data_IF_225423124958
#
_entry.id   IF_225423124958
#
_cell.length_a   1.000
_cell.length_b   1.000
_cell.length_c   1.000
_cell.angle_alpha   90.00
_cell.angle_beta   90.00
_cell.angle_gamma   90.00
#
_symmetry.space_group_name_H-M   'P 1'
#
loop_
_entity.id
_entity.type
_entity.pdbx_description
1 polymer ?
#
# COMPACT_ATOMS: atom_id res chain seq x y z
N UNK A 1 -54.63 25.42 1.89
CA UNK A 1 -54.47 25.89 0.55
C UNK A 1 -53.45 24.62 0.47
N UNK A 2 -53.37 23.54 -0.11
CA UNK A 2 -52.33 22.85 -0.54
C UNK A 2 -51.50 23.07 -1.60
N UNK A 3 -50.62 22.97 -1.61
CA UNK A 3 -49.52 22.91 -2.68
C UNK A 3 -48.92 21.60 -3.23
N UNK A 4 -49.53 21.42 -4.48
CA UNK A 4 -49.13 19.54 -5.18
C UNK A 4 -47.45 19.90 -5.43
N UNK A 5 -46.82 19.00 -4.95
CA UNK A 5 -45.09 19.01 -5.35
C UNK A 5 -44.73 18.24 -6.99
N UNK A 6 -45.62 18.51 -8.10
CA UNK A 6 -45.42 17.90 -9.20
C UNK A 6 -45.19 18.89 -10.77
N UNK A 7 -44.47 20.05 -10.55
CA UNK A 7 -44.05 20.60 -11.83
C UNK A 7 -43.08 20.53 -12.10
N UNK A 8 -42.81 19.45 -13.33
CA UNK A 8 -41.71 19.16 -14.00
C UNK A 8 -40.72 20.87 -14.51
N UNK A 9 -41.26 21.52 -14.85
CA UNK A 9 -40.56 22.70 -15.33
C UNK A 9 -39.65 23.34 -14.81
N UNK A 10 -38.81 23.81 -13.73
CA UNK A 10 -38.00 24.40 -13.00
C UNK A 10 -36.69 23.86 -13.46
N UNK A 11 -36.11 24.54 -14.11
CA UNK A 11 -35.13 24.83 -14.66
C UNK A 11 -33.90 25.05 -13.11
N UNK A 12 -32.81 23.84 -13.05
CA UNK A 12 -32.15 24.03 -11.78
C UNK A 12 -31.43 25.27 -11.64
N UNK A 13 -31.56 26.17 -10.79
CA UNK A 13 -30.67 27.22 -10.78
C UNK A 13 -29.41 27.22 -10.44
N UNK A 14 -28.63 27.71 -11.06
CA UNK A 14 -27.28 28.03 -10.69
C UNK A 14 -26.54 28.12 -9.42
N UNK A 15 -26.18 27.21 -8.79
CA UNK A 15 -25.19 28.02 -7.24
C UNK A 15 -23.86 28.40 -7.26
N UNK A 16 -23.86 29.32 -7.36
CA UNK A 16 -22.89 30.29 -6.77
C UNK A 16 -21.99 28.98 -6.04
N UNK A 17 -20.78 29.13 -5.66
CA UNK A 17 -20.20 28.40 -4.79
C UNK A 17 -19.30 29.51 -4.38
N UNK A 18 -19.59 29.95 -3.57
CA UNK A 18 -18.40 30.74 -2.68
C UNK A 18 -17.73 30.04 -1.34
N UNK A 19 -16.59 30.13 -2.19
CA UNK A 19 -15.60 30.02 -1.23
C UNK A 19 -15.44 30.60 -0.38
N UNK A 20 -15.95 30.45 1.41
CA UNK A 20 -15.58 31.18 2.80
C UNK A 20 -14.27 30.75 2.99
N UNK A 21 -13.40 31.45 3.11
CA UNK A 21 -11.68 31.37 3.53
C UNK A 21 -11.82 31.56 5.28
N UNK A 22 -12.19 30.17 5.68
CA UNK A 22 -12.08 30.31 7.55
C UNK A 22 -10.53 30.79 8.06
N UNK A 23 -10.24 32.08 8.19
CA UNK A 23 -9.05 32.41 8.75
C UNK A 23 -9.27 32.58 9.96
N UNK A 24 -9.79 30.99 10.94
CA UNK A 24 -9.57 30.90 12.39
C UNK A 24 -8.46 31.03 13.08
N UNK A 25 -8.29 32.45 13.60
CA UNK A 25 -6.63 32.67 14.47
C UNK A 25 -7.26 32.01 15.76
N UNK A 26 -7.19 30.99 16.75
CA UNK A 26 -7.33 31.38 18.27
C UNK A 26 -6.54 31.93 19.12
N UNK A 27 -6.52 32.94 19.75
CA UNK A 27 -5.87 33.45 20.18
C UNK A 27 -6.48 33.00 21.73
N UNK A 28 -5.88 32.27 22.43
CA UNK A 28 -5.84 31.86 24.21
C UNK A 28 -5.82 32.81 24.88
N UNK A 29 -6.60 33.86 25.42
CA UNK A 29 -6.52 34.69 26.61
C UNK A 29 -6.52 33.76 27.83
N UNK A 30 -5.20 33.72 28.53
CA UNK A 30 -5.05 33.57 29.94
C UNK A 30 -5.24 34.33 31.06
N UNK A 31 -6.02 34.05 31.47
CA UNK A 31 -7.04 35.52 33.04
C UNK A 31 -5.73 35.42 34.13
N UNK A 32 -4.60 35.42 33.91
CA UNK A 32 -3.62 35.44 34.96
C UNK A 32 -2.99 36.69 34.43
N UNK A 33 -3.38 37.87 34.89
CA UNK A 33 -2.60 39.41 35.55
C UNK A 33 -1.21 39.34 35.86
N UNK A 34 -0.37 38.66 35.72
CA UNK A 34 1.35 38.95 35.68
C UNK A 34 1.70 39.21 34.35
N UNK A 35 2.19 40.24 34.26
CA UNK A 35 3.63 40.90 33.46
C UNK A 35 4.53 40.59 34.08
N UNK A 36 5.22 39.50 33.26
CA UNK A 36 6.38 38.71 33.10
C UNK A 36 7.28 39.71 32.11
N UNK A 37 8.06 40.67 32.21
CA UNK A 37 9.07 41.06 30.85
C UNK A 37 10.35 40.31 31.52
N UNK A 38 10.58 39.40 30.52
CA UNK A 38 12.04 39.16 30.39
C UNK A 38 12.62 38.72 29.05
N UNK A 39 13.03 40.17 28.89
CA UNK A 39 14.60 40.18 28.36
C UNK A 39 14.92 39.43 27.11
N UNK A 40 15.27 40.19 26.46
CA UNK A 40 16.52 39.87 25.30
C UNK A 40 17.48 38.80 25.22
N UNK A 41 17.73 37.57 24.85
CA UNK A 41 18.37 36.60 24.72
C UNK A 41 19.15 36.35 23.69
N UNK A 42 19.64 37.24 22.79
CA UNK A 42 20.34 36.66 21.57
C UNK A 42 21.48 35.73 21.86
N UNK A 43 21.62 34.53 21.45
CA UNK A 43 22.53 33.53 21.80
C UNK A 43 22.63 33.52 20.53
N UNK A 44 23.72 34.37 19.78
CA UNK A 44 24.19 33.81 18.72
C UNK A 44 25.98 32.63 19.13
N UNK A 45 25.22 31.36 19.19
CA UNK A 45 26.19 30.56 18.98
C UNK A 45 26.45 29.77 17.77
N UNK A 46 27.85 30.55 16.94
CA UNK A 46 28.28 30.49 15.96
C UNK A 46 29.50 28.92 16.49
N UNK A 47 28.08 27.58 16.00
CA UNK A 47 28.74 26.47 15.77
C UNK A 47 29.83 26.15 14.79
N UNK A 48 31.16 26.79 14.98
CA UNK A 48 31.99 26.08 13.90
C UNK A 48 31.78 24.37 14.10
N UNK A 49 31.46 24.12 13.03
CA UNK A 49 31.44 22.53 13.02
C UNK A 49 32.57 22.47 11.46
N UNK A 50 33.70 21.99 11.96
CA UNK A 50 35.02 22.05 11.40
C UNK A 50 34.76 20.59 10.56
N UNK A 51 35.21 20.88 9.43
CA UNK A 51 35.18 19.85 8.17
C UNK A 51 36.04 19.33 8.42
N UNK A 52 36.07 18.00 8.87
CA UNK A 52 37.19 16.48 8.62
C UNK A 52 36.88 16.10 7.59
N UNK A 53 37.33 16.85 6.41
CA UNK A 53 37.98 15.72 4.94
C UNK A 53 38.97 14.39 5.77
N UNK A 54 38.09 12.94 5.80
CA UNK A 54 38.86 12.36 5.66
C UNK A 54 38.27 11.21 4.07
N UNK A 55 39.63 11.49 3.37
CA UNK A 55 39.39 11.04 1.76
C UNK A 55 39.87 9.51 2.24
N UNK A 56 39.19 8.45 2.24
CA UNK A 56 39.82 7.00 1.85
C UNK A 56 39.27 6.50 0.48
N UNK A 57 40.40 6.35 -0.54
CA UNK A 57 39.98 6.24 -1.48
C UNK A 57 40.73 4.54 -1.61
N UNK A 58 39.49 3.83 -1.38
CA UNK A 58 39.57 1.97 -2.04
C UNK A 58 39.58 1.95 -3.40
N UNK A 59 40.37 2.39 -4.43
CA UNK A 59 40.56 1.39 -5.56
C UNK A 59 40.27 0.15 -5.28
N UNK A 60 39.27 -0.37 -5.39
CA UNK A 60 39.26 -2.05 -5.73
C UNK A 60 38.94 -2.28 -7.13
N UNK A 61 40.25 -2.61 -7.86
CA UNK A 61 39.94 -3.12 -9.38
C UNK A 61 40.17 -4.58 -9.41
N UNK A 62 39.01 -4.69 -9.21
CA UNK A 62 38.47 -6.66 -9.87
C UNK A 62 39.11 -6.57 -11.16
N UNK A 63 39.91 -7.10 -11.26
CA UNK A 63 40.48 -7.70 -13.00
C UNK A 63 39.88 -8.40 -13.12
N UNK A 64 39.24 -8.67 -14.44
CA UNK A 64 39.18 -10.11 -15.07
C UNK A 64 38.58 -11.36 -15.16
N UNK A 65 37.94 -12.58 -16.03
CA UNK A 65 38.04 -13.49 -16.26
C UNK A 65 36.94 -14.73 -16.13
N UNK A 66 36.36 -15.14 -16.72
CA UNK A 66 35.56 -16.39 -16.94
C UNK A 66 34.46 -16.42 -17.68
N UNK A 67 34.31 -16.42 -18.80
CA UNK A 67 34.67 -17.47 -19.89
C UNK A 67 33.65 -18.75 -19.68
N UNK A 68 32.79 -18.90 -20.53
CA UNK A 68 31.89 -20.31 -20.85
C UNK A 68 31.81 -20.93 -20.01
N UNK A 69 30.04 -21.21 -20.41
CA UNK A 69 29.00 -22.50 -19.88
C UNK A 69 27.90 -22.21 -20.68
N UNK A 70 27.94 -23.13 -22.26
CA UNK A 70 26.92 -23.44 -22.63
C UNK A 70 26.45 -24.61 -22.25
N UNK A 71 25.31 -24.80 -21.76
CA UNK A 71 24.63 -25.77 -21.48
C UNK A 71 23.48 -26.03 -21.75
N UNK A 72 23.05 -26.55 -22.87
CA UNK A 72 21.57 -26.95 -22.85
C UNK A 72 21.29 -28.32 -22.50
N UNK A 73 20.35 -28.92 -21.79
CA UNK A 73 19.93 -29.91 -21.43
C UNK A 73 18.27 -29.73 -21.90
N UNK A 74 17.64 -30.71 -22.92
CA UNK A 74 17.58 -31.73 -23.25
C UNK A 74 15.86 -32.06 -22.69
N UNK A 75 15.06 -32.42 -23.62
CA UNK A 75 13.34 -33.24 -23.42
C UNK A 75 13.45 -34.28 -22.65
N UNK A 76 13.24 -34.29 -21.65
CA UNK A 76 12.75 -35.32 -20.57
C UNK A 76 11.61 -35.64 -21.09
N UNK A 77 10.88 -36.47 -22.21
CA UNK A 77 9.37 -37.47 -22.02
C UNK A 77 9.47 -38.54 -21.40
N UNK A 78 8.17 -39.10 -20.72
CA UNK A 78 8.08 -40.43 -20.02
C UNK A 78 6.93 -40.28 -19.32
N UNK A 79 5.73 -40.64 -19.15
CA UNK A 79 4.95 -41.69 -18.82
C UNK A 79 4.60 -42.21 -17.67
N UNK A 80 2.59 -41.75 -17.69
CA UNK A 80 1.83 -42.59 -17.32
C UNK A 80 2.10 -43.78 -16.29
N UNK A 81 1.31 -43.93 -15.25
CA UNK A 81 0.63 -44.87 -14.95
C UNK A 81 -0.30 -44.56 -13.48
N UNK A 82 -1.46 -44.94 -13.86
CA UNK A 82 -2.77 -44.88 -13.04
C UNK A 82 -2.23 -46.26 -12.33
N UNK A 83 -2.45 -46.40 -10.72
CA UNK A 83 -3.37 -47.81 -9.93
C UNK A 83 -4.70 -47.27 -9.66
N UNK A 84 -5.67 -48.34 -10.52
CA UNK A 84 -6.98 -47.85 -9.76
C UNK A 84 -6.87 -48.42 -8.19
N UNK A 85 -7.31 -48.24 -7.25
CA UNK A 85 -8.10 -49.39 -6.16
C UNK A 85 -9.28 -48.96 -5.74
N UNK A 86 -9.50 -49.85 -6.31
CA UNK A 86 -11.35 -49.69 -5.93
C UNK A 86 -11.75 -50.58 -4.45
N UNK A 87 -12.28 -49.46 -3.05
CA UNK A 87 -12.92 -50.05 -2.22
C UNK A 87 -14.07 -49.96 -2.04
N UNK A 88 -14.71 -50.94 -1.17
CA UNK A 88 -16.00 -51.06 -0.78
C UNK A 88 -16.78 -50.20 0.08
N UNK A 89 -17.65 -49.96 -0.33
CA UNK A 89 -18.65 -49.15 0.74
C UNK A 89 -19.30 -49.74 1.73
N UNK A 90 -18.92 -49.51 3.13
CA UNK A 90 -19.50 -50.20 4.26
C UNK A 90 -20.43 -49.29 4.90
N UNK A 91 -21.90 -49.69 4.53
CA UNK A 91 -23.03 -48.57 5.26
C UNK A 91 -23.22 -48.49 7.14
N UNK A 92 -22.51 -47.49 7.32
CA UNK A 92 -22.49 -47.23 8.78
C UNK A 92 -23.12 -45.74 9.09
N UNK A 93 -24.90 -45.80 9.39
CA UNK A 93 -25.09 -44.67 10.11
C UNK A 93 -24.84 -44.01 10.80
N UNK A 94 -24.03 -42.71 10.83
CA UNK A 94 -23.87 -41.84 11.88
C UNK A 94 -24.37 -41.14 11.90
N UNK A 95 -24.72 -40.40 13.05
CA UNK A 95 -25.55 -38.91 13.25
C UNK A 95 -24.75 -37.84 12.51
N UNK A 96 -26.05 -37.26 12.07
CA UNK A 96 -25.16 -36.02 10.88
C UNK A 96 -25.05 -35.12 12.30
N UNK A 97 -23.91 -34.26 12.46
CA UNK A 97 -23.49 -33.76 13.13
C UNK A 97 -23.32 -32.45 11.52
N UNK A 98 -24.34 -31.03 11.16
CA UNK A 98 -23.98 -30.46 10.39
C UNK A 98 -22.25 -30.14 10.81
N UNK A 99 -21.20 -30.74 9.78
CA UNK A 99 -20.22 -30.58 9.53
C UNK A 99 -20.49 -29.07 8.97
N UNK A 100 -20.26 -27.60 9.70
CA UNK A 100 -20.22 -26.29 8.93
C UNK A 100 -19.30 -26.23 8.06
N UNK A 101 -19.37 -26.43 6.34
CA UNK A 101 -18.17 -27.13 5.41
C UNK A 101 -17.38 -25.57 5.18
N UNK A 102 -16.06 -25.85 5.96
CA UNK A 102 -15.20 -24.11 5.78
C UNK A 102 -15.14 -24.03 4.83
N UNK A 103 -15.98 -22.78 4.77
CA UNK A 103 -15.87 -22.05 3.11
C UNK A 103 -14.46 -21.87 2.94
N UNK A 104 -14.23 -22.37 1.77
CA UNK A 104 -12.85 -22.07 1.17
C UNK A 104 -12.03 -20.41 1.40
N UNK A 105 -10.76 -20.41 1.52
CA UNK A 105 -10.22 -18.77 1.80
C UNK A 105 -10.58 -18.16 0.40
N UNK A 106 -10.60 -17.15 0.55
CA UNK A 106 -11.52 -16.01 -0.66
C UNK A 106 -10.42 -14.91 -0.86
N UNK A 107 -9.81 -14.05 -1.73
CA UNK A 107 -9.42 -13.36 -1.97
C UNK A 107 -10.54 -11.72 -1.85
N UNK A 108 -9.81 -10.60 -1.04
CA UNK A 108 -10.46 -9.61 -1.03
C UNK A 108 -9.20 -8.37 -1.14
N UNK A 109 -9.57 -7.53 -1.71
CA UNK A 109 -9.22 -6.34 -2.51
C UNK A 109 -8.84 -5.25 -1.62
N UNK A 110 -8.10 -4.73 -1.17
CA UNK A 110 -8.20 -3.86 -0.23
C UNK A 110 -8.72 -2.09 -0.59
N UNK A 111 -8.41 -2.00 -1.83
CA UNK A 111 -9.31 -0.69 -2.15
C UNK A 111 -10.38 -0.33 -2.01
N UNK A 112 -11.14 -1.95 -1.79
CA UNK A 112 -12.87 -1.89 -1.52
C UNK A 112 -12.96 -1.92 -0.01
N UNK A 113 -11.93 -2.51 0.92
CA UNK A 113 -12.06 -2.59 2.19
C UNK A 113 -11.85 -1.06 3.09
N UNK A 114 -12.38 -1.03 3.85
CA UNK A 114 -11.95 0.00 4.91
C UNK A 114 -10.82 0.40 5.58
N UNK A 115 -10.01 0.91 5.57
CA UNK A 115 -9.03 1.10 6.44
C UNK A 115 -9.59 1.37 8.05
N UNK A 116 -8.47 1.28 8.54
CA UNK A 116 -8.39 2.07 10.36
C UNK A 116 -7.77 2.94 10.25
N UNK A 117 -6.68 3.20 9.43
CA UNK A 117 -5.78 4.47 9.37
C UNK A 117 -5.42 4.78 7.63
N UNK A 118 -5.87 5.86 7.16
CA UNK A 118 -5.68 6.27 6.19
C UNK A 118 -5.30 7.52 6.17
N UNK A 119 -3.76 7.62 5.52
CA UNK A 119 -3.66 9.15 5.52
C UNK A 119 -3.27 9.72 4.31
N UNK A 120 -2.83 11.06 4.11
CA UNK A 120 -3.58 11.67 2.83
C UNK A 120 -2.88 11.22 1.58
N UNK A 121 -2.13 10.02 1.32
CA UNK A 121 -1.26 10.19 0.57
C UNK A 121 -2.12 8.66 -0.71
N UNK A 122 -2.66 8.01 -0.02
CA UNK A 122 -3.44 7.08 -0.72
C UNK A 122 -4.87 7.25 -1.16
N UNK A 123 -5.06 7.10 -2.33
CA UNK A 123 -6.46 7.02 -3.32
C UNK A 123 -6.38 5.53 -3.53
N UNK A 124 -7.93 5.12 -4.04
CA UNK A 124 -8.23 4.21 -4.69
C UNK A 124 -8.70 4.01 -6.14
N UNK A 125 -7.85 4.08 -6.88
CA UNK A 125 -7.74 3.98 -8.29
C UNK A 125 -7.88 2.77 -9.43
N UNK A 126 -9.04 3.56 -10.09
CA UNK A 126 -9.49 1.65 -11.44
C UNK A 126 -9.76 2.07 -12.47
N UNK A 127 -8.85 1.87 -13.51
CA UNK A 127 -7.66 0.97 -13.50
C UNK A 127 -5.88 2.05 -12.63
N UNK A 128 -5.15 1.37 -12.10
CA UNK A 128 -4.12 2.15 -12.08
C UNK A 128 -3.14 1.06 -13.57
N UNK A 129 -2.42 2.02 -14.18
CA UNK A 129 -1.15 1.08 -14.90
C UNK A 129 0.28 1.36 -14.28
N UNK A 130 0.83 0.02 -14.41
CA UNK A 130 1.74 -0.06 -14.54
C UNK A 130 2.82 -0.17 -15.95
N UNK A 131 3.80 -0.03 -16.23
CA UNK A 131 4.10 -0.39 -17.49
C UNK A 131 2.92 -0.34 -18.44
N UNK A 132 3.21 -1.52 -18.98
CA UNK A 132 1.76 -1.55 -20.34
C UNK A 132 0.91 -1.90 -19.55
N UNK A 133 0.67 -2.75 -18.42
CA UNK A 133 -0.48 -3.35 -17.61
C UNK A 133 -1.19 -2.47 -17.10
N UNK A 134 -2.58 -2.69 -17.12
CA UNK A 134 -4.04 -2.22 -16.56
C UNK A 134 -3.90 -2.99 -14.96
N UNK A 135 -4.09 -2.64 -14.28
CA UNK A 135 -4.43 -3.51 -12.64
C UNK A 135 -5.98 -2.44 -11.95
N UNK A 136 -7.01 -3.34 -12.59
CA UNK A 136 -8.54 -2.67 -11.61
C UNK A 136 -8.23 -2.82 -10.43
N UNK A 137 -8.85 -2.33 -9.83
CA UNK A 137 -8.92 -1.84 -8.27
C UNK A 137 -7.55 -1.67 -7.96
N UNK A 138 -6.77 -0.59 -7.94
CA UNK A 138 -5.44 -0.02 -7.71
C UNK A 138 -5.92 0.64 -6.29
N UNK A 139 -4.89 1.18 -6.07
CA UNK A 139 -4.43 2.22 -4.79
C UNK A 139 -2.63 2.77 -5.52
N UNK A 140 -3.12 4.80 -5.78
CA UNK A 140 -2.15 5.40 -5.79
C UNK A 140 -1.29 6.54 -4.79
N UNK A 141 -0.06 5.99 -4.81
CA UNK A 141 0.63 6.75 -3.38
C UNK A 141 1.23 8.16 -4.53
N UNK A 142 0.21 9.30 -4.38
CA UNK A 142 0.17 10.36 -4.49
C UNK A 142 0.91 11.64 -3.95
N UNK A 143 1.22 11.60 -2.86
CA UNK A 143 2.18 12.60 -2.29
C UNK A 143 3.49 12.21 -1.93
N UNK A 144 4.01 13.30 -1.46
CA UNK A 144 5.52 13.54 -1.15
C UNK A 144 5.25 12.48 0.27
N UNK A 145 6.49 11.36 0.34
CA UNK A 145 6.76 10.24 1.53
C UNK A 145 8.04 10.09 1.75
N UNK A 146 7.87 9.67 2.84
CA UNK A 146 9.30 9.67 3.57
C UNK A 146 9.78 8.42 4.64
N UNK A 147 10.66 7.75 5.02
CA UNK A 147 10.74 7.09 6.17
C UNK A 147 10.36 7.83 7.00
N UNK A 148 10.55 8.93 7.59
CA UNK A 148 10.32 9.54 8.73
C UNK A 148 8.73 10.90 8.67
N UNK A 149 8.18 10.55 7.42
CA UNK A 149 7.01 11.17 7.11
C UNK A 149 6.35 10.41 6.23
N UNK A 150 5.43 9.41 6.73
CA UNK A 150 4.71 8.45 6.02
C UNK A 150 3.31 8.45 5.42
N UNK A 151 3.06 10.00 4.65
CA UNK A 151 1.88 9.97 4.09
C UNK A 151 1.19 9.65 3.02
N UNK A 152 2.27 8.50 2.45
CA UNK A 152 1.67 7.29 1.42
C UNK A 152 1.24 6.02 2.54
N UNK A 153 0.75 6.13 3.31
CA UNK A 153 -0.02 5.00 3.77
C UNK A 153 -1.24 4.63 4.49
N UNK A 154 -2.06 3.64 4.44
CA UNK A 154 -2.67 2.65 4.66
C UNK A 154 -2.40 1.54 5.48
N UNK A 155 -3.57 1.49 6.48
CA UNK A 155 -3.37 0.77 7.79
C UNK A 155 -4.71 -0.39 7.88
N UNK A 156 -5.13 -1.53 7.85
CA UNK A 156 -6.25 -2.87 7.94
C UNK A 156 -5.90 -3.28 9.37
N UNK A 157 -7.14 -3.91 9.34
CA UNK A 157 -7.15 -4.42 10.55
C UNK A 157 -7.84 -5.70 10.30
N UNK A 158 -7.31 -6.86 10.02
CA UNK A 158 -7.21 -7.85 9.50
C UNK A 158 -7.25 -8.91 10.13
N UNK A 159 -7.26 -9.11 11.31
CA UNK A 159 -7.49 -9.63 12.28
C UNK A 159 -6.89 -11.23 12.31
N UNK A 160 -6.01 -11.61 12.00
CA UNK A 160 -4.52 -12.61 11.62
C UNK A 160 -5.74 -13.54 11.16
N UNK A 161 -7.09 -13.83 10.63
CA UNK A 161 -7.96 -14.54 9.71
C UNK A 161 -7.17 -15.07 8.00
N UNK A 162 -6.51 -13.84 8.03
CA UNK A 162 -5.85 -13.59 6.63
C UNK A 162 -4.30 -14.49 6.65
N UNK A 163 -4.04 -15.12 5.11
CA UNK A 163 -2.82 -15.92 4.97
C UNK A 163 -1.58 -15.41 4.55
N UNK A 164 -2.40 -14.86 2.91
CA UNK A 164 -1.39 -14.26 2.15
C UNK A 164 -1.86 -12.60 1.77
N UNK A 165 -0.89 -11.59 1.31
CA UNK A 165 -0.82 -10.63 0.89
C UNK A 165 -0.26 -10.97 -0.43
N UNK A 166 -1.05 -10.28 -1.52
CA UNK A 166 -0.23 -9.89 -3.27
C UNK A 166 -0.63 -8.72 -3.55
N UNK A 167 0.15 -7.87 -4.18
CA UNK A 167 0.10 -6.77 -5.30
C UNK A 167 1.15 -7.06 -6.27
N UNK A 168 0.97 -6.10 -7.33
CA UNK A 168 1.96 -5.62 -8.13
C UNK A 168 2.37 -4.18 -8.47
N UNK A 169 3.10 -4.29 -7.76
CA UNK A 169 4.05 -2.59 -7.53
C UNK A 169 4.83 -1.98 -8.95
N UNK A 170 4.41 -0.77 -8.40
CA UNK A 170 5.77 -0.05 -9.52
C UNK A 170 5.39 1.17 -9.98
N UNK A 171 5.96 1.94 -10.53
CA UNK A 171 5.25 3.59 -11.02
C UNK A 171 4.13 3.70 -11.77
N UNK A 172 2.95 4.64 -11.77
CA UNK A 172 1.96 4.63 -12.75
C UNK A 172 2.69 5.31 -13.91
N UNK A 173 2.10 4.94 -14.77
CA UNK A 173 2.29 5.30 -15.99
C UNK A 173 1.86 6.36 -16.66
N UNK A 174 0.43 6.51 -16.01
CA UNK A 174 -0.37 7.74 -16.31
C UNK A 174 -0.07 9.32 -15.66
N UNK A 175 1.21 8.88 -14.43
CA UNK A 175 1.85 9.76 -14.17
C UNK A 175 2.84 10.40 -14.91
N UNK A 176 3.43 11.81 -14.63
CA UNK A 176 4.53 12.01 -15.21
C UNK A 176 5.42 12.32 -14.12
N UNK A 177 7.08 12.29 -14.35
CA UNK A 177 7.59 12.55 -13.46
C UNK A 177 9.03 11.19 -13.39
N UNK A 178 9.93 10.87 -12.75
CA UNK A 178 11.17 9.81 -13.11
C UNK A 178 11.04 9.44 -11.55
N UNK A 179 12.34 8.88 -10.77
CA UNK A 179 12.44 8.68 -9.49
C UNK A 179 12.42 7.47 -9.03
N UNK A 180 12.77 6.97 -7.88
CA UNK A 180 12.92 5.20 -7.59
C UNK A 180 11.22 5.74 -6.40
N UNK A 181 10.85 4.32 -6.36
CA UNK A 181 9.53 4.41 -5.03
C UNK A 181 9.96 3.12 -4.64
N UNK A 182 10.01 3.44 -3.16
CA UNK A 182 10.01 2.20 -2.32
C UNK A 182 8.20 1.58 -1.80
N UNK A 183 8.43 0.37 -1.90
CA UNK A 183 6.78 0.00 -1.46
C UNK A 183 7.57 -1.36 -0.45
N UNK A 184 6.62 -1.36 0.77
CA UNK A 184 6.65 -2.01 2.07
C UNK A 184 4.98 -2.36 2.58
N UNK A 185 5.85 -3.36 3.33
CA UNK A 185 4.50 -4.27 3.60
C UNK A 185 5.08 -4.26 4.82
N UNK A 186 4.47 -4.01 5.78
CA UNK A 186 4.90 -4.26 7.44
C UNK A 186 3.17 -4.71 8.24
N UNK A 187 3.58 -6.15 8.80
CA UNK A 187 2.24 -6.78 9.42
C UNK A 187 2.39 -6.69 11.23
N UNK A 188 1.71 -6.29 12.01
CA UNK A 188 1.99 -5.83 13.19
C UNK A 188 3.05 -5.28 13.60
N UNK A 189 3.70 -3.96 12.95
CA UNK A 189 4.81 -3.20 13.02
C UNK A 189 6.01 -4.09 12.86
N UNK A 190 6.23 -5.19 12.37
CA UNK A 190 7.80 -5.42 11.40
C UNK A 190 7.25 -5.81 9.82
N UNK A 191 8.38 -5.36 9.20
CA UNK A 191 8.66 -5.41 7.80
C UNK A 191 8.49 -6.97 7.16
N UNK A 192 7.65 -7.08 6.50
CA UNK A 192 7.42 -8.38 5.94
C UNK A 192 8.38 -8.39 4.21
N UNK A 193 7.99 -7.19 4.13
CA UNK A 193 8.53 -7.32 2.41
C UNK A 193 8.86 -5.72 1.88
N UNK A 194 10.39 -5.00 1.51
CA UNK A 194 9.98 -4.17 0.72
C UNK A 194 10.71 -4.24 -0.48
N UNK A 195 10.73 -2.97 -1.92
CA UNK A 195 11.70 -3.22 -2.59
C UNK A 195 11.37 -1.96 -3.50
N UNK A 196 11.95 -1.57 -3.93
CA UNK A 196 12.61 -0.40 -4.76
C UNK A 196 12.38 -0.89 -6.73
N UNK A 197 11.28 0.10 -7.20
CA UNK A 197 11.01 0.32 -8.52
C UNK A 197 11.59 2.01 -9.24
N UNK A 198 11.87 1.76 -9.98
CA UNK A 198 11.87 2.69 -11.01
C UNK A 198 10.97 3.16 -12.20
N UNK A 199 11.18 4.02 -12.75
CA UNK A 199 10.02 4.28 -13.66
C UNK A 199 10.18 3.70 -15.17
N UNK A 200 10.81 2.54 -14.98
CA UNK A 200 10.86 2.11 -16.51
C UNK A 200 10.86 0.87 -16.03
N UNK A 201 10.91 0.60 -14.66
CA UNK A 201 11.21 -1.29 -14.57
C UNK A 201 9.59 -2.07 -14.59
N UNK A 202 9.50 -2.86 -15.14
CA UNK A 202 8.16 -3.51 -15.11
C UNK A 202 7.78 -3.71 -13.94
N UNK A 203 6.38 -3.92 -13.89
CA UNK A 203 5.60 -4.00 -12.42
C UNK A 203 6.44 -5.49 -11.84
N UNK A 204 5.97 -5.32 -10.77
CA UNK A 204 7.16 -6.54 -9.43
C UNK A 204 5.57 -7.09 -9.35
N UNK A 205 5.57 -8.22 -8.78
CA UNK A 205 4.77 -8.96 -8.45
C UNK A 205 5.55 -9.45 -6.63
N UNK A 206 4.36 -9.04 -5.29
CA UNK A 206 4.77 -9.05 -4.73
C UNK A 206 3.44 -10.63 -3.82
N UNK A 207 4.03 -11.00 -2.85
CA UNK A 207 3.68 -12.23 -2.56
C UNK A 207 4.24 -12.44 -1.20
N UNK A 208 3.25 -12.40 0.15
CA UNK A 208 3.64 -12.30 1.26
C UNK A 208 3.00 -13.37 2.21
N UNK A 209 3.29 -13.81 2.84
CA UNK A 209 2.96 -14.52 4.09
C UNK A 209 2.66 -13.46 5.03
N UNK A 210 1.07 -13.73 5.85
CA UNK A 210 0.97 -13.19 6.41
C UNK A 210 -0.16 -13.60 7.52
N UNK A 211 0.38 -14.93 7.66
CA UNK A 211 -0.62 -15.89 9.06
C UNK A 211 -0.64 -15.04 9.95
N UNK A 212 -1.34 -15.22 10.93
CA UNK A 212 -1.57 -14.58 12.30
C UNK A 212 -1.43 -13.36 12.75
N UNK A 213 -0.95 -11.83 11.33
CA UNK A 213 -0.98 -10.74 11.20
C UNK A 213 -2.38 -10.09 11.33
N UNK A 214 -2.66 -9.33 12.20
CA UNK A 214 -3.68 -8.70 13.07
C UNK A 214 -3.91 -7.34 12.05
N UNK A 215 -2.72 -6.42 11.71
CA UNK A 215 -2.65 -5.25 11.20
C UNK A 215 -1.38 -5.18 10.34
N UNK A 216 -2.34 -4.89 9.24
CA UNK A 216 -1.40 -5.17 7.68
C UNK A 216 -1.60 -3.61 7.34
N UNK A 217 -0.40 -3.09 7.09
CA UNK A 217 -0.15 -2.17 6.77
C UNK A 217 0.83 -1.70 5.41
N UNK A 218 0.21 -1.24 4.29
CA UNK A 218 0.84 -0.66 3.38
C UNK A 218 1.46 0.44 3.49
N UNK A 219 2.74 1.33 2.74
CA UNK A 219 3.30 1.95 2.76
C UNK A 219 4.23 2.29 1.50
N UNK A 220 4.49 3.52 1.12
CA UNK A 220 5.41 3.48 -0.36
C UNK A 220 6.50 5.21 0.20
N UNK A 221 7.44 5.30 -0.12
CA UNK A 221 7.95 6.19 -0.27
C UNK A 221 8.41 7.55 -2.15
N UNK A 222 8.44 8.79 -2.04
CA UNK A 222 8.49 9.02 -2.85
C UNK A 222 9.18 10.54 -2.92
N UNK A 223 9.89 11.40 -4.00
CA UNK A 223 10.02 12.68 -3.73
C UNK A 223 8.83 13.55 -4.27
N UNK A 224 8.45 14.69 -4.14
CA UNK A 224 7.41 15.61 -4.52
C UNK A 224 7.17 15.35 -6.68
N UNK A 225 8.28 15.18 -7.28
CA UNK A 225 8.49 15.41 -8.90
C UNK A 225 8.53 14.17 -9.31
N UNK A 226 8.37 13.40 -8.11
CA UNK A 226 8.51 12.20 -8.87
C UNK A 226 7.29 11.35 -9.41
N UNK A 227 7.33 10.36 -10.31
CA UNK A 227 6.28 9.90 -10.54
C UNK A 227 5.79 9.37 -9.79
N UNK A 228 3.71 8.70 -9.53
CA UNK A 228 3.27 8.25 -8.82
C UNK A 228 3.23 6.69 -8.51
N UNK A 229 3.15 6.43 -7.07
CA UNK A 229 4.02 5.13 -6.99
C UNK A 229 2.44 4.28 -7.04
N UNK A 230 1.96 3.00 -7.61
CA UNK A 230 1.16 2.67 -7.51
C UNK A 230 1.15 0.96 -7.20
N UNK A 231 0.18 0.58 -6.27
CA UNK A 231 -0.62 -0.98 -5.82
C UNK A 231 -1.58 -0.62 -6.85
N UNK A 232 -1.35 -2.22 -7.50
CA UNK A 232 -1.88 -2.68 -8.36
C UNK A 232 -2.94 -4.19 -8.23
N UNK A 233 -4.16 -3.98 -7.58
CA UNK A 233 -4.86 -4.99 -7.33
C UNK A 233 -4.57 -5.62 -5.91
N UNK A 234 -3.92 -4.85 -4.92
CA UNK A 234 -3.86 -4.93 -3.30
C UNK A 234 -4.63 -5.88 -3.12
N UNK A 235 -4.23 -7.30 -2.52
CA UNK A 235 -5.41 -8.04 -2.33
C UNK A 235 -5.14 -9.27 -0.82
N UNK A 236 -5.85 -9.61 -0.05
CA UNK A 236 -5.49 -10.45 0.94
C UNK A 236 -6.71 -12.01 0.70
N UNK A 237 -5.78 -12.82 1.05
CA UNK A 237 -6.44 -14.23 0.88
C UNK A 237 -6.97 -14.71 2.60
N UNK A 238 -8.36 -14.40 2.91
CA UNK A 238 -8.66 -15.16 3.80
C UNK A 238 -9.64 -15.98 4.34
N UNK A 239 -9.91 -16.77 5.33
CA UNK A 239 -11.17 -17.65 6.20
C UNK A 239 -12.39 -16.95 5.87
N UNK A 240 -12.34 -15.69 6.52
CA UNK A 240 -13.85 -15.01 6.39
C UNK A 240 -13.41 -13.53 6.12
N UNK A 241 -14.41 -12.71 6.22
CA UNK A 241 -14.84 -10.70 5.05
C UNK A 241 -13.69 -10.28 6.64
N UNK A 242 -12.30 -9.41 6.14
CA UNK A 242 -11.12 -9.19 7.25
C UNK A 242 -11.58 -7.73 7.82
N UNK A 243 -13.07 -7.22 7.41
CA UNK A 243 -13.19 -5.76 7.75
C UNK A 243 -14.52 -5.57 6.58
N UNK A 244 -15.06 -4.37 7.19
CA UNK A 244 -16.02 -3.89 6.67
C UNK A 244 -15.92 -3.18 4.99
N UNK A 245 -16.49 -3.35 4.20
CA UNK A 245 -16.22 -2.76 2.90
C UNK A 245 -16.55 -1.42 3.06
N UNK A 246 -16.08 -0.81 1.96
CA UNK A 246 -15.69 0.92 1.76
C UNK A 246 -16.87 1.33 1.05
#
# INVERSE_FOLDING_TARGET
MNSDPRDPSRKPGKREYRARANRGRGQLIGEDGTQVNHFYGMSRTAGVFVAVLVLAIAVVTFVTWGKRGSETPEAGKTESRQPVSEVVPSTTTSAVTTTRNPTAPIWYNLSKLSAVIWNNGFTPFDPVRIGAAPYPAGIVGGYQSSATDQNDKAVWAIGGQCTAFEASVGKNTDSAGGGTGQFVVIGDDRELYSTAVGPNDPAVDVHVDISGVIRLTLYDTRHLQDATNAWGRPRVLCGSSPGPSR
#
